data_IF_287894383778
#
_entry.id   IF_287894383778
#
_cell.length_a   1.000
_cell.length_b   1.000
_cell.length_c   1.000
_cell.angle_alpha   90.00
_cell.angle_beta   90.00
_cell.angle_gamma   90.00
#
_symmetry.space_group_name_H-M   'P 1'
#
loop_
_entity.id
_entity.type
_entity.pdbx_description
1 polymer ?
#
# COMPACT_ATOMS: atom_id res chain seq x y z
N UNK A 1 1.03 0.30 18.19
CA UNK A 1 2.13 0.86 17.23
C UNK A 1 2.69 -0.40 16.23
N UNK A 2 2.32 -1.22 15.15
CA UNK A 2 2.97 -2.15 14.94
C UNK A 2 4.01 -2.28 14.10
N UNK A 3 5.05 -2.66 15.40
CA UNK A 3 6.51 -2.85 14.59
C UNK A 3 6.21 -3.72 13.52
N UNK A 4 6.63 -3.22 12.17
CA UNK A 4 6.62 -4.63 11.16
C UNK A 4 7.29 -5.40 10.82
N UNK A 5 8.26 -5.91 12.57
CA UNK A 5 8.57 -6.94 12.04
C UNK A 5 7.70 -7.78 13.09
N UNK A 6 7.31 -9.29 12.33
CA UNK A 6 7.21 -10.34 13.44
C UNK A 6 8.38 -10.54 14.18
N UNK A 7 8.45 -10.45 15.49
CA UNK A 7 9.54 -10.95 16.20
C UNK A 7 9.52 -13.11 16.13
N UNK A 8 8.60 -13.21 15.96
CA UNK A 8 8.70 -14.52 16.00
C UNK A 8 10.14 -15.29 15.07
N UNK A 9 11.32 -16.00 16.04
CA UNK A 9 12.19 -16.64 15.45
C UNK A 9 11.39 -17.99 14.06
N UNK A 10 10.45 -18.15 14.77
CA UNK A 10 9.98 -20.08 13.96
C UNK A 10 8.32 -19.25 13.79
N UNK A 11 7.54 -19.60 12.59
CA UNK A 11 6.31 -19.71 12.39
C UNK A 11 5.40 -20.18 13.52
N UNK A 12 4.43 -19.31 14.00
CA UNK A 12 2.92 -19.18 15.42
C UNK A 12 2.25 -20.43 14.54
N UNK A 13 1.28 -21.42 15.04
CA UNK A 13 0.22 -22.02 14.45
C UNK A 13 -0.73 -21.00 14.86
N UNK A 14 -1.60 -21.12 13.89
CA UNK A 14 -2.77 -20.31 13.76
C UNK A 14 -4.21 -21.00 13.32
N UNK A 15 -5.14 -20.43 13.61
CA UNK A 15 -6.27 -21.44 13.76
C UNK A 15 -7.49 -19.89 13.24
N UNK A 16 -8.20 -20.76 11.93
CA UNK A 16 -9.55 -19.71 12.03
C UNK A 16 -10.05 -20.46 11.92
N UNK A 17 -11.28 -19.75 12.55
CA UNK A 17 -13.05 -19.81 13.22
C UNK A 17 -13.55 -18.58 11.55
N UNK A 18 -14.69 -20.06 11.13
CA UNK A 18 -15.70 -18.98 10.32
C UNK A 18 -16.90 -20.09 11.11
N UNK A 19 -17.65 -18.87 11.91
CA UNK A 19 -19.32 -19.18 12.64
C UNK A 19 -19.05 -20.09 13.80
N UNK A 20 -17.61 -19.96 14.30
CA UNK A 20 -17.41 -20.35 15.87
C UNK A 20 -16.93 -22.18 15.14
N UNK A 21 -17.09 -22.52 14.11
CA UNK A 21 -16.22 -23.50 13.68
C UNK A 21 -14.70 -23.36 13.43
N UNK A 22 -14.22 -24.31 13.60
CA UNK A 22 -12.27 -24.20 13.07
C UNK A 22 -12.26 -24.42 11.84
N UNK A 23 -12.52 -24.14 10.48
CA UNK A 23 -12.03 -23.98 9.64
C UNK A 23 -10.70 -24.65 9.10
N UNK A 24 -9.48 -23.97 9.00
CA UNK A 24 -8.16 -23.77 9.08
C UNK A 24 -7.14 -24.26 10.10
N UNK A 25 -6.09 -24.75 10.41
CA UNK A 25 -5.11 -25.05 11.29
C UNK A 25 -3.94 -24.89 11.03
N UNK A 26 -2.86 -23.96 11.27
CA UNK A 26 -1.92 -24.17 10.34
C UNK A 26 -0.65 -23.05 10.65
N UNK A 27 0.41 -22.62 9.85
CA UNK A 27 1.25 -21.91 9.82
C UNK A 27 0.67 -20.76 9.58
N UNK A 28 0.56 -19.43 10.74
CA UNK A 28 0.37 -18.08 10.22
C UNK A 28 1.31 -17.77 9.26
N UNK A 29 2.36 -17.69 8.58
CA UNK A 29 2.45 -17.59 7.25
C UNK A 29 1.85 -17.91 5.81
N UNK A 30 1.03 -18.70 6.21
CA UNK A 30 -0.07 -19.20 5.11
C UNK A 30 -1.34 -18.07 5.12
N UNK A 31 -1.27 -17.33 5.79
CA UNK A 31 -2.38 -16.19 5.69
C UNK A 31 -1.59 -14.83 5.45
N UNK A 32 -0.50 -14.55 6.39
CA UNK A 32 0.39 -12.82 6.58
C UNK A 32 1.09 -12.88 5.38
N UNK A 33 1.37 -14.01 4.72
CA UNK A 33 2.51 -13.82 3.65
C UNK A 33 1.56 -13.16 2.53
N UNK A 34 0.35 -13.63 1.83
CA UNK A 34 -0.39 -13.31 0.58
C UNK A 34 -1.20 -12.22 1.24
N UNK A 35 -1.44 -12.05 2.21
CA UNK A 35 -1.70 -10.59 2.98
C UNK A 35 -1.24 -9.17 3.16
N UNK A 36 0.38 -9.42 2.96
CA UNK A 36 1.56 -8.50 2.83
C UNK A 36 1.71 -8.10 1.52
N UNK A 37 1.79 -9.22 0.60
CA UNK A 37 1.73 -9.32 -0.88
C UNK A 37 0.77 -8.60 -1.29
N UNK A 38 -0.47 -8.67 -1.08
CA UNK A 38 -1.58 -8.51 -1.41
C UNK A 38 -1.97 -6.87 -0.70
N UNK A 39 -1.30 -6.38 -0.03
CA UNK A 39 -0.92 -5.17 0.51
C UNK A 39 -0.40 -4.38 -0.52
N UNK A 40 1.47 -5.02 -0.85
CA UNK A 40 1.74 -4.01 -1.72
C UNK A 40 1.15 -3.76 -2.78
N UNK A 41 0.62 -4.98 -3.77
CA UNK A 41 0.15 -4.86 -4.96
C UNK A 41 -0.95 -3.88 -4.71
N UNK A 42 -1.63 -3.83 -3.99
CA UNK A 42 -2.93 -3.16 -3.57
C UNK A 42 -2.27 -1.21 -3.74
N UNK A 43 -1.43 -0.93 -2.58
CA UNK A 43 -0.24 -0.34 -2.55
C UNK A 43 0.00 0.53 -4.06
N UNK A 44 0.35 -0.33 -5.21
CA UNK A 44 0.73 0.16 -6.22
C UNK A 44 -0.51 0.55 -7.10
N UNK A 45 -1.50 -0.28 -7.02
CA UNK A 45 -2.42 -0.23 -7.78
C UNK A 45 -3.09 1.41 -7.29
N UNK A 46 -2.82 1.37 -6.25
CA UNK A 46 -3.71 2.80 -5.96
C UNK A 46 -3.05 3.91 -6.02
N UNK A 47 -1.46 4.00 -6.16
CA UNK A 47 -0.69 4.80 -6.64
C UNK A 47 -0.80 5.28 -7.90
N UNK A 48 -0.47 4.35 -8.86
CA UNK A 48 -1.72 4.15 -10.35
C UNK A 48 -2.88 4.40 -10.60
N UNK A 49 -3.44 4.34 -9.78
CA UNK A 49 -5.21 4.93 -9.42
C UNK A 49 -4.47 6.87 -9.28
N UNK A 50 -3.90 7.20 -8.07
CA UNK A 50 -3.66 8.44 -8.20
C UNK A 50 -3.14 8.97 -9.19
N UNK A 51 -2.19 8.75 -10.18
CA UNK A 51 -1.42 9.45 -11.31
C UNK A 51 0.10 9.03 -11.20
N UNK A 52 0.56 8.29 -10.16
CA UNK A 52 2.08 8.30 -10.01
C UNK A 52 2.47 6.86 -10.24
N UNK A 53 3.36 7.14 -10.55
CA UNK A 53 4.51 5.59 -10.91
C UNK A 53 5.69 5.59 -10.44
N UNK A 54 6.74 4.31 -10.58
CA UNK A 54 8.00 4.60 -10.36
C UNK A 54 8.52 4.72 -11.37
N UNK A 55 9.70 5.66 -11.64
CA UNK A 55 10.88 5.28 -12.29
C UNK A 55 12.12 4.60 -11.42
N UNK A 56 11.65 3.33 -11.93
CA UNK A 56 12.83 2.23 -11.29
C UNK A 56 14.47 2.39 -11.85
N UNK A 57 14.51 2.63 -12.51
CA UNK A 57 15.89 3.43 -13.19
C UNK A 57 16.74 4.27 -12.68
N UNK A 58 16.05 5.32 -12.47
CA UNK A 58 16.09 6.40 -11.84
C UNK A 58 15.94 6.30 -10.12
N UNK A 59 15.14 5.51 -10.08
CA UNK A 59 15.02 5.30 -8.13
C UNK A 59 13.97 6.64 -8.07
N UNK A 60 12.93 7.27 -8.92
CA UNK A 60 11.78 7.98 -8.57
C UNK A 60 10.48 7.68 -8.64
N UNK A 61 9.83 8.98 -8.13
CA UNK A 61 8.37 8.97 -8.31
C UNK A 61 8.35 9.77 -9.71
N UNK A 62 7.21 9.77 -10.36
CA UNK A 62 6.87 10.11 -11.73
C UNK A 62 5.29 10.45 -11.67
N UNK A 63 5.02 11.39 -12.91
CA UNK A 63 3.20 11.22 -13.25
C UNK A 63 3.35 10.50 -13.77
N UNK A 64 1.98 9.87 -14.52
CA UNK A 64 1.28 9.63 -15.04
C UNK A 64 0.70 10.53 -16.19
N UNK A 65 1.24 10.45 -17.17
CA UNK A 65 1.04 11.56 -18.51
C UNK A 65 -0.08 10.80 -19.40
N UNK A 66 -0.18 9.58 -19.21
CA UNK A 66 -1.11 9.51 -20.36
C UNK A 66 -1.69 7.86 -19.24
N UNK A 67 -3.13 7.64 -19.69
CA UNK A 67 -3.78 6.35 -19.38
C UNK A 67 -3.35 5.40 -20.61
N UNK A 68 -3.78 4.18 -20.32
CA UNK A 68 -4.15 2.92 -21.42
C UNK A 68 -5.34 3.03 -21.36
N UNK A 69 -6.02 2.45 -22.80
CA UNK A 69 -7.39 2.50 -22.73
C UNK A 69 -7.97 1.55 -21.72
N UNK A 70 -9.18 1.94 -21.00
CA UNK A 70 -9.69 0.87 -20.05
C UNK A 70 -8.93 1.06 -18.47
N UNK A 71 -8.19 2.09 -18.06
CA UNK A 71 -7.40 2.11 -17.17
C UNK A 71 -8.79 3.14 -16.35
N UNK A 72 -8.85 2.96 -15.01
CA UNK A 72 -9.61 3.95 -13.84
C UNK A 72 -8.63 4.92 -13.51
N UNK A 73 -8.65 6.48 -13.07
CA UNK A 73 -7.60 6.67 -12.53
C UNK A 73 -8.80 8.25 -11.68
N UNK A 74 -7.76 8.85 -10.78
CA UNK A 74 -8.62 9.67 -10.19
C UNK A 74 -9.52 10.53 -10.57
N UNK A 75 -8.76 10.93 -11.75
CA UNK A 75 -9.64 12.57 -12.31
C UNK A 75 -10.96 11.73 -13.19
N UNK A 76 -11.15 10.49 -13.28
CA UNK A 76 -12.94 10.28 -13.48
C UNK A 76 -13.54 10.48 -12.45
N UNK A 77 -13.61 10.63 -11.38
CA UNK A 77 -13.85 10.83 -10.01
C UNK A 77 -14.62 12.10 -10.04
N UNK A 78 -15.79 12.21 -9.38
CA UNK A 78 -16.77 13.27 -9.06
C UNK A 78 -17.60 13.40 -7.98
N UNK A 79 -17.71 14.42 -7.18
CA UNK A 79 -18.91 14.42 -5.78
C UNK A 79 -19.13 15.63 -6.09
N UNK A 80 -20.77 15.76 -6.28
CA UNK A 80 -21.45 17.46 -6.01
C UNK A 80 -20.52 18.45 -6.76
N UNK A 81 -20.37 18.52 -8.22
CA UNK A 81 -19.64 19.15 -8.78
C UNK A 81 -18.01 19.26 -8.93
N UNK A 82 -17.67 18.81 -7.74
CA UNK A 82 -16.22 18.83 -7.97
C UNK A 82 -15.47 18.06 -8.31
N UNK A 83 -14.80 18.12 -9.53
CA UNK A 83 -13.67 16.69 -10.37
C UNK A 83 -12.32 16.64 -9.56
N UNK A 84 -11.81 15.68 -9.62
CA UNK A 84 -10.95 15.22 -8.94
C UNK A 84 -9.53 15.36 -10.32
N UNK A 85 -8.34 15.51 -9.99
CA UNK A 85 -6.94 16.23 -10.82
C UNK A 85 -6.54 15.03 -10.18
N UNK A 86 -5.44 14.23 -11.42
CA UNK A 86 -4.21 13.71 -10.76
C UNK A 86 -3.02 14.21 -9.85
N UNK A 87 -2.67 13.46 -9.04
CA UNK A 87 -1.75 13.99 -7.81
C UNK A 87 -0.38 13.97 -8.42
N UNK A 88 0.01 15.29 -8.44
CA UNK A 88 1.44 15.72 -8.58
C UNK A 88 2.69 15.29 -7.86
N UNK A 89 3.63 14.93 -8.14
CA UNK A 89 4.74 14.22 -7.80
C UNK A 89 4.83 15.07 -6.12
N UNK A 90 4.95 16.64 -6.33
CA UNK A 90 5.20 17.40 -5.48
C UNK A 90 4.27 17.14 -4.49
N UNK A 91 2.49 17.67 -4.68
CA UNK A 91 1.30 17.17 -3.76
C UNK A 91 1.70 15.65 -3.41
N UNK A 92 1.92 14.55 -3.19
CA UNK A 92 2.22 13.33 -3.19
C UNK A 92 3.37 13.60 -2.00
N UNK A 93 4.14 14.00 -2.55
CA UNK A 93 5.83 14.20 -1.29
C UNK A 93 5.42 15.03 -0.51
N UNK A 94 4.40 16.45 -0.72
CA UNK A 94 4.45 17.16 0.62
C UNK A 94 3.31 16.54 1.72
N UNK A 95 2.73 15.72 1.54
CA UNK A 95 1.91 15.28 2.32
C UNK A 95 2.66 13.91 3.68
N UNK A 96 3.58 13.65 3.11
CA UNK A 96 4.71 12.82 3.86
C UNK A 96 5.35 13.71 5.23
N UNK A 97 5.30 13.38 6.88
CA UNK A 97 6.52 13.72 7.40
C UNK A 97 7.31 13.28 7.39
N UNK A 98 8.38 13.89 7.75
CA UNK A 98 9.81 13.64 7.40
C UNK A 98 10.29 14.33 6.43
N UNK A 99 11.52 13.41 6.57
CA UNK A 99 11.74 14.04 4.78
C UNK A 99 11.81 13.51 3.80
N UNK A 100 11.74 14.12 2.64
CA UNK A 100 11.24 14.19 0.94
C UNK A 100 11.84 13.01 0.51
N UNK A 101 13.09 13.03 0.99
CA UNK A 101 13.90 11.58 0.46
C UNK A 101 13.28 10.61 0.59
N UNK A 102 13.32 10.23 1.79
CA UNK A 102 12.28 9.08 2.57
C UNK A 102 10.99 8.98 2.33
N UNK A 103 10.38 9.96 1.88
CA UNK A 103 8.69 9.48 1.28
C UNK A 103 8.70 9.08 0.12
N UNK A 104 9.62 9.45 -1.10
CA UNK A 104 9.93 9.33 -2.59
C UNK A 104 10.68 7.85 -2.50
N UNK A 105 11.58 7.65 -1.81
CA UNK A 105 12.11 6.29 -2.03
C UNK A 105 11.15 4.61 -1.03
N UNK A 106 10.29 5.47 -0.22
CA UNK A 106 9.45 4.82 0.70
C UNK A 106 8.59 4.21 -0.85
N UNK A 107 8.10 4.78 -1.08
CA UNK A 107 6.84 4.86 -2.64
C UNK A 107 7.13 4.08 -3.68
N UNK A 108 8.65 4.47 -3.83
CA UNK A 108 9.28 3.88 -5.43
C UNK A 108 9.72 2.20 -4.63
N UNK A 109 10.22 1.97 -3.24
CA UNK A 109 10.34 0.36 -3.05
C UNK A 109 9.24 -0.28 -2.96
N UNK A 110 7.81 0.49 -2.35
CA UNK A 110 6.77 -0.10 -2.47
C UNK A 110 5.98 -0.88 -3.76
N UNK A 111 6.20 0.30 -5.06
CA UNK A 111 6.57 -0.04 -6.75
C UNK A 111 7.14 -1.41 -6.85
N UNK A 112 8.23 -1.16 -6.45
CA UNK A 112 9.56 -2.31 -6.80
C UNK A 112 8.80 -3.56 -6.84
N UNK A 113 8.69 -3.48 -4.64
CA UNK A 113 8.11 -4.53 -4.77
C UNK A 113 6.97 -5.32 -4.75
N UNK A 114 6.00 -4.75 -5.84
CA UNK A 114 4.60 -5.02 -5.89
C UNK A 114 5.01 -5.51 -7.22
N UNK A 115 5.75 -4.69 -7.90
CA UNK A 115 6.54 -5.51 -9.35
C UNK A 115 7.29 -7.12 -9.29
N UNK A 116 7.91 -7.33 -8.23
CA UNK A 116 9.25 -8.58 -8.06
C UNK A 116 7.59 -9.31 -7.58
N UNK A 117 6.90 -9.17 -6.18
CA UNK A 117 5.83 -10.28 -6.08
C UNK A 117 4.88 -10.58 -7.02
N UNK A 118 4.89 -10.01 -8.13
CA UNK A 118 4.14 -10.40 -9.61
C UNK A 118 5.36 -11.05 -10.45
N UNK A 119 6.42 -10.84 -10.79
CA UNK A 119 7.79 -11.30 -11.25
C UNK A 119 8.11 -12.78 -10.93
N UNK A 120 8.08 -12.84 -9.30
CA UNK A 120 9.08 -14.08 -8.22
C UNK A 120 7.87 -14.35 -7.48
N UNK A 121 6.67 -14.72 -7.73
CA UNK A 121 5.39 -15.32 -6.47
C UNK A 121 6.20 -16.79 -5.59
N UNK A 122 7.42 -17.75 -6.33
CA UNK A 122 8.03 -18.20 -5.56
C UNK A 122 9.54 -17.91 -5.31
N UNK A 123 9.75 -16.97 -5.40
CA UNK A 123 11.05 -16.37 -4.19
C UNK A 123 11.06 -15.64 -3.18
N UNK A 124 11.73 -16.35 -1.96
CA UNK A 124 10.96 -16.13 -0.41
C UNK A 124 11.04 -14.74 -0.33
N UNK A 125 11.04 -14.33 0.80
CA UNK A 125 10.83 -12.54 1.13
C UNK A 125 11.64 -11.79 1.31
N UNK A 126 11.57 -10.87 1.50
CA UNK A 126 12.04 -9.53 1.21
C UNK A 126 13.30 -9.69 2.43
N UNK A 127 14.57 -9.68 2.13
CA UNK A 127 15.90 -9.75 2.90
C UNK A 127 16.44 -8.84 3.20
N UNK A 128 15.97 -7.32 2.60
CA UNK A 128 16.74 -6.22 3.09
C UNK A 128 16.07 -5.61 4.42
N UNK A 129 16.44 -5.19 6.04
CA UNK A 129 15.61 -4.91 6.91
C UNK A 129 15.32 -3.40 6.59
N UNK A 130 16.29 -2.96 5.78
CA UNK A 130 15.71 -1.28 5.91
C UNK A 130 14.65 -1.04 4.70
N UNK A 131 14.33 -2.09 4.01
CA UNK A 131 13.09 -2.36 2.93
C UNK A 131 12.06 -2.11 3.75
N UNK A 132 12.02 -3.19 4.81
CA UNK A 132 10.52 -3.19 5.39
C UNK A 132 9.88 -2.05 6.20
N UNK A 133 10.93 -1.23 6.90
CA UNK A 133 10.35 0.03 7.28
C UNK A 133 10.31 1.21 6.15
N UNK A 134 10.77 1.23 5.11
CA UNK A 134 10.53 2.21 3.53
C UNK A 134 9.49 1.43 3.34
N UNK A 135 8.13 -0.01 3.29
CA UNK A 135 7.39 -0.58 2.79
C UNK A 135 6.26 -0.30 3.45
N UNK A 136 6.77 -0.17 5.31
CA UNK A 136 5.30 0.25 6.07
C UNK A 136 5.14 1.76 6.07
N UNK A 137 6.10 2.81 5.63
CA UNK A 137 5.94 4.08 5.43
C UNK A 137 5.67 4.11 4.27
N UNK A 138 5.88 3.30 3.39
CA UNK A 138 4.86 3.16 1.83
C UNK A 138 3.65 3.13 1.78
N UNK A 139 3.22 2.28 3.26
CA UNK A 139 1.70 1.51 2.85
C UNK A 139 1.58 2.89 3.70
N UNK A 140 1.68 3.29 4.76
CA UNK A 140 0.92 4.01 5.69
C UNK A 140 1.05 5.66 4.52
N UNK A 141 1.74 6.08 3.40
CA UNK A 141 1.62 7.09 3.03
C UNK A 141 1.08 7.07 2.02
N UNK A 142 0.69 5.38 1.36
CA UNK A 142 -1.00 5.49 -0.07
C UNK A 142 -1.83 5.55 0.75
N UNK A 143 -2.00 5.41 2.23
CA UNK A 143 -3.55 5.23 2.59
C UNK A 143 -3.76 7.19 2.84
N UNK A 144 -2.88 7.73 3.45
CA UNK A 144 -3.03 9.23 3.42
C UNK A 144 -3.31 9.86 2.56
N UNK A 145 -2.09 9.80 1.12
CA UNK A 145 -2.93 10.41 -0.16
C UNK A 145 -3.87 9.70 -0.59
N UNK A 146 -4.71 8.31 -0.37
CA UNK A 146 -5.92 8.48 -0.56
C UNK A 146 -6.60 9.05 0.03
N UNK A 147 -6.83 8.81 1.19
CA UNK A 147 -7.62 9.74 2.26
C UNK A 147 -7.71 11.25 2.02
N UNK A 148 -6.64 12.11 1.45
CA UNK A 148 -6.67 13.18 1.26
C UNK A 148 -6.84 13.57 0.36
N UNK A 149 -6.39 12.94 -1.20
CA UNK A 149 -6.95 13.35 -2.74
C UNK A 149 -8.02 12.22 -3.36
N UNK A 150 -8.56 11.72 -2.52
CA UNK A 150 -9.61 11.25 -3.02
C UNK A 150 -10.91 11.33 -1.82
N UNK A 151 -11.17 11.19 -0.54
CA UNK A 151 -11.83 11.68 -0.04
C UNK A 151 -12.36 12.56 0.48
N UNK A 152 -11.32 13.42 0.80
CA UNK A 152 -11.45 14.78 1.51
C UNK A 152 -11.77 15.79 0.51
N UNK A 153 -10.86 15.57 -0.87
CA UNK A 153 -11.19 16.41 -1.89
C UNK A 153 -12.74 16.56 -2.67
N UNK A 154 -13.18 15.21 -2.49
CA UNK A 154 -14.64 14.67 -2.85
C UNK A 154 -15.57 15.30 -1.81
N UNK A 155 -14.79 15.73 -0.86
CA UNK A 155 -15.84 16.03 0.67
C UNK A 155 -16.58 14.80 0.90
N UNK A 156 -16.38 13.53 0.95
CA UNK A 156 -16.78 12.97 1.20
C UNK A 156 -16.36 11.67 2.30
N UNK A 157 -17.39 10.69 3.16
CA UNK A 157 -16.63 10.16 4.40
C UNK A 157 -15.65 9.21 4.35
N UNK A 158 -14.67 9.56 4.94
CA UNK A 158 -13.80 7.73 5.10
C UNK A 158 -14.70 6.51 5.33
N UNK A 159 -14.00 5.37 4.64
CA UNK A 159 -14.29 4.13 5.21
C UNK A 159 -13.66 4.08 6.55
N UNK A 160 -14.33 3.63 7.78
CA UNK A 160 -13.75 3.02 8.83
C UNK A 160 -13.25 1.82 8.24
N UNK A 161 -11.39 1.85 8.54
CA UNK A 161 -11.14 0.59 8.30
C UNK A 161 -10.26 0.40 9.56
N UNK A 162 -10.48 0.94 10.87
CA UNK A 162 -10.48 0.21 11.97
C UNK A 162 -9.89 -1.22 12.28
N UNK A 163 -9.22 -1.77 12.12
CA UNK A 163 -9.48 -3.24 13.22
C UNK A 163 -9.28 -2.70 14.77
N UNK A 164 -10.24 -3.48 15.14
CA UNK A 164 -10.09 -3.39 16.41
C UNK A 164 -9.87 -4.16 16.83
N UNK A 165 -8.63 -4.32 17.59
CA UNK A 165 -8.12 -5.19 18.34
C UNK A 165 -8.68 -5.64 19.74
N UNK A 166 -8.71 -6.95 19.50
CA UNK A 166 -9.80 -7.39 20.52
C UNK A 166 -8.09 -7.74 21.30
N UNK A 167 -8.16 -7.06 22.93
CA UNK A 167 -7.04 -7.68 23.77
C UNK A 167 -7.67 -8.77 23.91
N UNK A 168 -6.82 -9.73 24.44
CA UNK A 168 -6.90 -11.09 25.30
C UNK A 168 -7.49 -11.02 26.63
#
# INVERSE_FOLDING_TARGET
MLDGTSTWENPKEMEIYIEGKLWIKGNHRAITNPTVESGIIHSRVLLEFLGLRADLKNGTIEEVKKRKPGDIGIEMFQHDGRHLERVTKEEALSKYPGRREDAERSLVITIAHAHRSIAHLTEGPIEDPGSIDLLILGAKGVLALVHDFLYVRLGIPTPDYSIKQIKP
#
